data_IF_194967321755
#
_entry.id   IF_194967321755
#
_cell.length_a   1.000
_cell.length_b   1.000
_cell.length_c   1.000
_cell.angle_alpha   90.00
_cell.angle_beta   90.00
_cell.angle_gamma   90.00
#
_symmetry.space_group_name_H-M   'P 1'
#
loop_
_entity.id
_entity.type
_entity.pdbx_description
1 polymer ?
#
# COMPACT_ATOMS: atom_id res chain seq x y z
N UNK A 1 -50.32 -39.60 29.98
CA UNK A 1 -50.61 -38.24 29.38
C UNK A 1 -49.56 -36.99 29.02
N UNK A 2 -49.18 -36.92 28.10
CA UNK A 2 -47.93 -35.43 27.96
C UNK A 2 -49.27 -34.25 28.16
N UNK A 3 -48.62 -33.60 28.70
CA UNK A 3 -48.92 -31.53 29.32
C UNK A 3 -47.81 -31.09 28.05
N UNK A 4 -48.83 -30.83 27.03
CA UNK A 4 -48.98 -30.10 25.82
C UNK A 4 -48.58 -28.65 26.45
N UNK A 5 -47.58 -28.35 26.92
CA UNK A 5 -47.33 -26.90 26.98
C UNK A 5 -47.93 -25.90 25.61
N UNK A 6 -49.45 -25.32 26.10
CA UNK A 6 -48.89 -23.99 24.93
C UNK A 6 -48.03 -23.46 24.94
N UNK A 7 -47.39 -22.96 23.73
CA UNK A 7 -46.61 -21.84 23.35
C UNK A 7 -47.49 -20.86 23.52
N UNK A 8 -47.43 -19.95 24.50
CA UNK A 8 -48.12 -18.26 24.57
C UNK A 8 -47.57 -17.57 23.24
N UNK A 9 -48.49 -17.46 22.51
CA UNK A 9 -48.47 -16.44 21.45
C UNK A 9 -47.82 -15.20 21.92
N UNK A 10 -46.61 -15.02 21.18
CA UNK A 10 -45.69 -14.01 21.20
C UNK A 10 -46.54 -12.45 20.71
N UNK A 11 -47.01 -12.19 22.22
CA UNK A 11 -47.85 -10.79 22.15
C UNK A 11 -47.02 -9.86 20.98
N UNK A 12 -48.05 -9.07 19.99
CA UNK A 12 -47.52 -8.05 19.12
C UNK A 12 -46.84 -7.12 19.74
N UNK A 13 -45.53 -6.94 19.63
CA UNK A 13 -45.16 -5.98 20.01
C UNK A 13 -45.37 -4.05 20.40
N UNK A 14 -45.50 -3.82 21.57
CA UNK A 14 -46.04 -2.07 21.22
C UNK A 14 -45.88 -1.75 20.22
N UNK A 15 -46.99 -0.69 19.53
CA UNK A 15 -46.59 0.53 18.40
C UNK A 15 -44.99 0.83 18.53
N UNK A 16 -45.21 1.60 20.28
CA UNK A 16 -44.00 2.43 20.30
C UNK A 16 -42.95 1.42 20.19
N UNK A 17 -42.44 0.23 20.42
CA UNK A 17 -41.29 -0.58 20.47
C UNK A 17 -40.89 -1.04 18.68
N UNK A 18 -42.06 -0.96 18.02
CA UNK A 18 -41.59 -1.00 16.87
C UNK A 18 -41.02 -0.04 16.37
N UNK A 19 -41.84 1.32 16.45
CA UNK A 19 -41.33 3.05 16.28
C UNK A 19 -39.84 3.10 16.37
N UNK A 20 -39.31 2.95 18.13
CA UNK A 20 -38.11 2.79 18.47
C UNK A 20 -37.34 1.98 17.81
N UNK A 21 -36.99 0.70 17.07
CA UNK A 21 -36.79 -0.15 16.62
C UNK A 21 -36.07 0.23 14.96
N UNK A 22 -37.26 0.86 14.55
CA UNK A 22 -36.86 1.87 13.53
C UNK A 22 -36.04 2.40 13.00
N UNK A 23 -36.41 3.88 14.48
CA UNK A 23 -35.59 4.71 14.61
C UNK A 23 -33.86 4.43 14.86
N UNK A 24 -33.78 3.34 15.74
CA UNK A 24 -32.72 2.78 15.94
C UNK A 24 -31.68 2.56 14.74
N UNK A 25 -32.75 1.88 13.82
CA UNK A 25 -32.45 0.97 12.74
C UNK A 25 -31.48 1.77 11.49
N UNK A 26 -32.25 3.06 11.55
CA UNK A 26 -32.34 3.98 10.31
C UNK A 26 -30.50 5.31 11.50
N UNK A 27 -30.84 5.14 12.38
CA UNK A 27 -29.57 5.99 13.08
C UNK A 27 -28.23 5.06 12.84
N UNK A 28 -28.40 3.48 13.06
CA UNK A 28 -26.91 2.98 13.29
C UNK A 28 -26.83 2.73 11.20
N UNK A 29 -27.36 2.41 10.83
CA UNK A 29 -27.28 2.67 8.58
C UNK A 29 -26.80 3.47 8.87
N UNK A 30 -27.11 4.85 9.43
CA UNK A 30 -26.31 6.34 8.76
C UNK A 30 -25.32 6.35 9.73
N UNK A 31 -25.14 6.13 10.55
CA UNK A 31 -23.53 5.98 11.55
C UNK A 31 -22.48 4.89 10.32
N UNK A 32 -23.22 3.91 10.26
CA UNK A 32 -22.34 2.21 9.19
C UNK A 32 -21.97 3.31 8.30
N UNK A 33 -22.55 3.59 7.29
CA UNK A 33 -22.30 4.65 6.41
C UNK A 33 -21.12 6.04 6.51
N UNK A 34 -21.20 6.48 7.32
CA UNK A 34 -20.32 7.63 8.02
C UNK A 34 -19.00 7.18 8.01
N UNK A 35 -19.15 5.98 9.33
CA UNK A 35 -18.26 5.65 9.65
C UNK A 35 -17.22 4.44 8.50
N UNK A 36 -18.46 4.22 7.48
CA UNK A 36 -17.23 3.10 6.37
C UNK A 36 -16.62 4.09 5.81
N UNK A 37 -17.24 5.51 5.02
CA UNK A 37 -16.47 6.66 3.84
C UNK A 37 -15.40 7.07 4.83
N UNK A 38 -15.28 7.57 6.09
CA UNK A 38 -14.45 8.24 6.90
C UNK A 38 -13.23 6.68 6.79
N UNK A 39 -13.01 5.99 7.29
CA UNK A 39 -12.08 4.51 7.20
C UNK A 39 -11.70 4.58 5.73
N UNK A 40 -12.52 4.59 4.72
CA UNK A 40 -12.06 4.23 3.43
C UNK A 40 -11.51 5.72 3.02
N UNK A 41 -11.89 6.65 3.35
CA UNK A 41 -10.80 7.81 2.80
C UNK A 41 -9.37 7.91 3.93
N UNK A 42 -9.52 7.92 4.84
CA UNK A 42 -8.58 7.70 5.94
C UNK A 42 -7.63 6.73 5.20
N UNK A 43 -8.54 4.86 5.06
CA UNK A 43 -7.43 3.88 4.25
C UNK A 43 -6.42 3.91 3.19
N UNK A 44 -7.06 5.22 2.03
CA UNK A 44 -6.76 5.58 0.77
C UNK A 44 -5.53 6.79 1.30
N UNK A 45 -5.59 7.47 1.98
CA UNK A 45 -4.84 8.69 2.68
C UNK A 45 -3.54 7.78 3.20
N UNK A 46 -3.46 6.37 4.10
CA UNK A 46 -2.88 6.04 4.52
C UNK A 46 -1.95 5.09 3.94
N UNK A 47 -2.31 4.29 2.77
CA UNK A 47 -2.15 3.94 1.89
C UNK A 47 -0.95 4.84 0.78
N UNK A 48 -1.48 5.33 0.16
CA UNK A 48 -1.00 6.58 -0.39
C UNK A 48 0.36 6.87 0.19
N UNK A 49 0.40 7.75 1.67
CA UNK A 49 1.66 7.86 2.49
C UNK A 49 2.56 6.90 2.77
N UNK A 50 2.08 5.69 2.80
CA UNK A 50 2.80 4.70 3.18
C UNK A 50 3.76 3.90 1.93
N UNK A 51 2.81 4.07 0.97
CA UNK A 51 3.81 4.09 -0.60
C UNK A 51 4.69 4.91 -0.57
N UNK A 52 4.52 6.39 -0.52
CA UNK A 52 5.49 7.56 -0.81
C UNK A 52 6.47 7.32 0.09
N UNK A 53 6.54 7.00 1.56
CA UNK A 53 7.40 6.40 2.38
C UNK A 53 8.20 5.95 1.93
N UNK A 54 8.19 4.57 1.39
CA UNK A 54 8.72 3.28 0.82
C UNK A 54 9.09 3.52 0.04
N UNK A 55 8.98 4.49 -1.50
CA UNK A 55 9.48 5.05 -2.82
C UNK A 55 10.50 5.90 -1.98
N UNK A 56 10.19 6.99 -1.50
CA UNK A 56 11.44 7.72 -0.51
C UNK A 56 12.41 6.72 -0.50
N UNK A 57 12.33 5.99 1.04
CA UNK A 57 13.56 4.93 1.19
C UNK A 57 14.43 4.59 0.15
N UNK A 58 13.14 3.95 -1.00
CA UNK A 58 13.72 2.86 -2.06
C UNK A 58 14.92 4.33 -2.67
N UNK A 59 14.39 5.27 -3.24
CA UNK A 59 15.33 6.48 -3.86
C UNK A 59 16.39 7.29 -3.23
N UNK A 60 16.47 6.86 -1.54
CA UNK A 60 17.13 7.61 -1.00
C UNK A 60 18.67 6.06 -1.17
N UNK A 61 17.78 5.08 -0.95
CA UNK A 61 19.03 4.00 -1.04
C UNK A 61 19.73 3.92 -2.88
N UNK A 62 19.02 3.73 -3.61
CA UNK A 62 19.71 3.88 -4.85
C UNK A 62 20.02 5.36 -5.21
N UNK A 63 20.09 6.40 -4.97
CA UNK A 63 20.53 7.67 -5.04
C UNK A 63 22.52 7.28 -3.80
N UNK A 64 22.23 6.58 -2.95
CA UNK A 64 23.56 6.39 -2.65
C UNK A 64 24.51 5.41 -3.15
N UNK A 65 23.72 4.43 -3.48
CA UNK A 65 24.42 3.59 -4.64
C UNK A 65 25.07 4.44 -5.79
N UNK A 66 23.99 5.08 -6.49
CA UNK A 66 24.51 5.43 -7.61
C UNK A 66 26.00 6.69 -7.20
N UNK A 67 25.72 7.29 -6.36
CA UNK A 67 26.80 8.53 -6.13
C UNK A 67 27.93 8.48 -5.98
N UNK A 68 28.48 7.43 -5.83
CA UNK A 68 30.36 6.77 -6.13
C UNK A 68 30.38 6.57 -7.41
N UNK A 69 29.14 5.77 -7.91
CA UNK A 69 29.57 5.61 -9.95
C UNK A 69 29.90 6.84 -10.58
N UNK A 70 28.67 7.86 -9.94
CA UNK A 70 28.79 9.44 -10.50
C UNK A 70 30.41 9.99 -10.39
N UNK A 71 30.75 9.98 -9.12
CA UNK A 71 31.95 11.17 -8.36
C UNK A 71 33.24 10.04 -9.05
N UNK A 72 33.15 9.00 -9.25
CA UNK A 72 34.30 8.55 -8.84
C UNK A 72 34.58 7.32 -10.22
N UNK A 73 32.98 7.09 -10.80
CA UNK A 73 33.47 6.34 -12.38
C UNK A 73 33.93 4.80 -11.59
N UNK A 74 33.50 4.30 -10.56
CA UNK A 74 33.57 3.00 -9.91
C UNK A 74 32.49 2.39 -9.21
N UNK A 75 32.75 1.09 -9.69
CA UNK A 75 31.50 0.37 -9.21
C UNK A 75 31.89 -0.25 -7.79
N UNK A 76 31.13 0.31 -6.57
CA UNK A 76 31.04 -0.52 -5.59
C UNK A 76 30.52 -1.45 -5.13
N UNK A 77 31.49 -2.67 -5.49
CA UNK A 77 30.24 -4.03 -5.48
C UNK A 77 30.16 -4.25 -3.99
N UNK A 78 30.86 -3.99 -3.27
CA UNK A 78 30.77 -4.52 -1.76
C UNK A 78 29.50 -4.01 -1.16
N UNK A 79 29.49 -2.50 -1.60
CA UNK A 79 28.34 -1.82 -0.99
C UNK A 79 26.76 -1.84 -1.57
N UNK A 80 27.07 -2.61 -3.02
CA UNK A 80 25.76 -2.73 -3.28
C UNK A 80 25.39 -4.09 -3.20
N UNK A 81 26.46 -5.25 -2.74
CA UNK A 81 25.89 -6.23 -2.53
C UNK A 81 25.69 -6.64 -0.68
N UNK A 82 25.85 -5.29 0.27
CA UNK A 82 25.81 -5.41 1.18
C UNK A 82 23.90 -4.52 1.27
N UNK A 83 23.88 -3.82 0.18
CA UNK A 83 22.60 -3.21 0.13
C UNK A 83 21.43 -4.25 -0.06
N UNK A 84 21.95 -5.17 -1.14
CA UNK A 84 21.37 -6.12 -1.90
C UNK A 84 20.65 -7.49 -0.62
N UNK A 85 21.87 -7.24 0.40
CA UNK A 85 21.13 -8.10 1.48
C UNK A 85 20.43 -7.89 2.70
N UNK A 86 20.81 -6.51 2.75
CA UNK A 86 19.95 -5.99 3.74
C UNK A 86 18.53 -5.34 3.57
N UNK A 87 18.38 -4.98 2.55
CA UNK A 87 17.32 -4.48 1.94
C UNK A 87 16.24 -5.54 0.89
N UNK A 88 17.09 -6.30 0.60
CA UNK A 88 16.36 -7.10 -0.50
C UNK A 88 16.16 -6.51 -2.04
N UNK A 89 17.40 -5.91 -2.17
CA UNK A 89 17.55 -5.25 -3.66
C UNK A 89 18.20 -6.53 -4.63
N UNK A 90 17.76 -6.69 -5.70
CA UNK A 90 18.15 -7.02 -6.95
C UNK A 90 18.82 -6.44 -7.06
N UNK A 91 20.37 -5.96 -7.37
CA UNK A 91 20.96 -4.93 -9.11
C UNK A 91 21.34 -5.82 -9.92
N UNK A 92 21.27 -5.04 -10.82
CA UNK A 92 21.49 -5.32 -12.20
C UNK A 92 22.18 -4.28 -12.80
N UNK A 93 23.71 -4.65 -13.62
CA UNK A 93 24.38 -3.69 -14.15
C UNK A 93 25.03 -3.91 -14.92
N UNK A 94 25.30 -2.72 -16.50
CA UNK A 94 25.53 -2.88 -17.81
C UNK A 94 26.66 -2.03 -17.83
N UNK A 95 27.26 -2.42 -18.48
CA UNK A 95 28.31 -1.67 -19.91
C UNK A 95 28.12 -1.90 -20.88
N UNK A 96 28.01 -0.80 -21.64
CA UNK A 96 27.76 -1.45 -23.36
C UNK A 96 26.97 -2.30 -23.62
N UNK A 97 25.99 -2.76 -22.53
CA UNK A 97 24.53 -3.95 -23.06
C UNK A 97 25.67 -5.04 -22.52
N UNK A 98 26.38 -5.13 -22.21
CA UNK A 98 27.67 -6.34 -21.63
C UNK A 98 27.48 -6.43 -20.28
N UNK A 99 26.87 -7.47 -19.44
CA UNK A 99 26.43 -7.79 -18.13
C UNK A 99 27.76 -7.55 -17.19
N UNK A 100 27.94 -6.37 -16.09
CA UNK A 100 28.60 -6.52 -15.25
C UNK A 100 28.48 -7.73 -14.31
N UNK A 101 29.73 -8.69 -14.16
CA UNK A 101 29.25 -9.34 -12.34
C UNK A 101 29.37 -8.82 -11.43
N UNK A 102 28.70 -8.93 -10.16
CA UNK A 102 29.39 -8.63 -8.63
C UNK A 102 29.43 -9.72 -8.66
N UNK A 103 30.87 -9.89 -7.93
CA UNK A 103 31.60 -10.83 -7.80
C UNK A 103 30.80 -11.57 -6.41
N UNK A 104 30.24 -10.60 -5.51
CA UNK A 104 29.64 -11.09 -4.35
C UNK A 104 27.91 -11.93 -4.07
N UNK A 105 27.34 -11.29 -5.65
CA UNK A 105 26.28 -12.30 -5.67
C UNK A 105 26.16 -13.37 -6.77
N UNK A 106 25.61 -13.90 -5.99
CA UNK A 106 25.68 -15.40 -6.73
C UNK A 106 23.84 -15.81 -7.44
N UNK A 107 23.54 -15.83 -8.67
CA UNK A 107 22.95 -16.32 -9.49
C UNK A 107 21.99 -14.68 -10.36
N UNK A 108 21.43 -15.33 -10.66
CA UNK A 108 20.49 -14.65 -11.85
C UNK A 108 18.67 -13.99 -11.87
N UNK A 109 18.95 -13.76 -10.43
CA UNK A 109 17.35 -13.05 -10.04
C UNK A 109 16.89 -12.07 -10.37
N UNK A 110 17.69 -10.96 -11.39
CA UNK A 110 17.48 -10.01 -12.26
C UNK A 110 16.39 -10.12 -13.43
N UNK A 111 17.29 -10.98 -14.05
CA UNK A 111 16.65 -11.67 -15.42
C UNK A 111 15.13 -11.89 -15.72
N UNK A 112 14.33 -12.16 -14.97
CA UNK A 112 12.81 -12.11 -15.00
C UNK A 112 12.48 -10.76 -15.06
N UNK A 113 13.21 -10.11 -14.08
CA UNK A 113 12.77 -8.45 -13.43
C UNK A 113 12.97 -7.91 -14.96
N UNK A 114 14.11 -7.64 -15.75
CA UNK A 114 14.73 -6.96 -16.28
C UNK A 114 13.64 -7.17 -17.49
N UNK A 115 13.05 -8.04 -17.92
CA UNK A 115 12.04 -8.87 -19.53
C UNK A 115 11.10 -8.02 -18.85
N UNK A 116 10.47 -7.76 -17.82
CA UNK A 116 9.27 -7.24 -17.44
C UNK A 116 9.42 -5.70 -17.09
N UNK A 117 10.74 -5.20 -17.23
CA UNK A 117 11.24 -3.88 -17.21
C UNK A 117 10.75 -3.03 -18.62
N UNK A 118 11.33 -4.19 -19.45
CA UNK A 118 11.42 -3.28 -20.61
C UNK A 118 10.32 -2.37 -21.69
N UNK A 119 9.75 -2.76 -21.88
CA UNK A 119 8.01 -1.84 -21.99
C UNK A 119 8.01 -0.30 -21.39
N UNK A 120 8.86 -0.72 -20.14
CA UNK A 120 8.23 1.12 -19.25
C UNK A 120 10.12 1.39 -19.17
N UNK A 121 10.79 1.04 -20.18
CA UNK A 121 12.08 1.45 -19.93
C UNK A 121 12.44 2.54 -21.48
N UNK A 122 11.08 2.11 -22.74
CA UNK A 122 11.18 2.90 -23.79
C UNK A 122 11.82 4.09 -23.85
N UNK A 123 11.39 5.22 -23.15
CA UNK A 123 11.21 6.63 -23.09
C UNK A 123 12.60 6.77 -22.52
N UNK A 124 13.41 5.92 -21.81
CA UNK A 124 14.10 6.79 -20.70
C UNK A 124 15.59 5.64 -21.87
N UNK A 125 15.15 4.89 -22.51
CA UNK A 125 16.59 3.96 -23.29
C UNK A 125 16.60 5.27 -24.48
N UNK A 126 15.54 5.78 -25.08
CA UNK A 126 15.17 6.53 -25.98
C UNK A 126 16.20 8.10 -25.91
N UNK A 127 15.76 8.02 -24.32
CA UNK A 127 16.75 9.49 -23.68
C UNK A 127 18.42 9.62 -24.00
N UNK A 128 18.60 8.04 -23.77
CA UNK A 128 20.20 7.66 -23.57
C UNK A 128 20.56 7.31 -24.98
N UNK A 129 19.88 6.75 -25.89
CA UNK A 129 20.33 6.99 -27.32
C UNK A 129 20.72 8.35 -28.18
N UNK A 130 19.44 9.07 -27.93
CA UNK A 130 19.35 10.60 -28.16
C UNK A 130 20.94 11.43 -27.47
N UNK A 131 21.39 10.83 -26.49
CA UNK A 131 22.47 11.67 -25.99
C UNK A 131 23.52 10.94 -26.80
N UNK A 132 23.50 9.72 -27.62
CA UNK A 132 25.06 9.23 -27.53
C UNK A 132 25.44 10.35 -29.37
N UNK A 133 27.08 10.15 -28.65
CA UNK A 133 27.80 11.58 -29.23
C UNK A 133 27.42 13.39 -29.02
N UNK A 134 26.83 13.60 -28.15
CA UNK A 134 26.41 14.78 -27.23
C UNK A 134 28.00 15.01 -26.56
N UNK A 135 28.55 16.18 -26.27
CA UNK A 135 29.77 16.44 -25.57
C UNK A 135 29.48 16.49 -23.71
N UNK A 136 28.44 16.73 -23.42
CA UNK A 136 27.70 16.66 -22.47
C UNK A 136 26.49 16.01 -21.91
N UNK A 137 26.70 14.82 -21.50
CA UNK A 137 26.17 13.87 -21.36
C UNK A 137 25.55 13.80 -20.10
N UNK A 138 24.00 13.56 -19.62
CA UNK A 138 23.50 13.95 -18.75
C UNK A 138 22.84 12.54 -17.88
N UNK A 139 23.23 12.36 -16.62
CA UNK A 139 21.99 10.91 -16.10
C UNK A 139 20.87 10.86 -16.46
N UNK A 140 20.68 9.82 -16.62
CA UNK A 140 19.07 9.27 -16.94
C UNK A 140 18.65 8.72 -15.67
N UNK A 141 17.71 8.93 -15.19
CA UNK A 141 16.77 7.95 -14.19
C UNK A 141 15.27 8.19 -14.70
N UNK A 142 14.73 6.19 -14.20
CA UNK A 142 13.26 6.30 -14.23
C UNK A 142 13.05 5.38 -13.15
N UNK A 143 12.32 6.00 -12.24
CA UNK A 143 11.23 5.17 -11.02
C UNK A 143 10.10 4.52 -11.58
N UNK A 144 9.85 3.09 -11.46
CA UNK A 144 8.85 2.81 -11.77
C UNK A 144 8.46 1.43 -10.77
N UNK A 145 7.41 0.58 -11.16
CA UNK A 145 6.38 -0.10 -10.72
C UNK A 145 6.66 -1.66 -11.38
N UNK A 146 6.95 -2.52 -10.68
CA UNK A 146 6.40 -3.91 -11.71
C UNK A 146 5.74 -4.39 -11.02
N UNK A 147 5.07 -5.17 -11.66
CA UNK A 147 4.10 -6.67 -11.07
C UNK A 147 4.45 -7.51 -11.83
N UNK A 148 5.19 -9.03 -10.86
CA UNK A 148 5.30 -10.32 -11.64
C UNK A 148 4.47 -11.15 -10.68
N UNK A 149 3.03 -11.39 -11.07
CA UNK A 149 1.69 -12.41 -10.46
C UNK A 149 1.45 -11.12 -9.65
N UNK A 150 1.35 -11.59 -8.10
CA UNK A 150 1.06 -10.80 -7.30
C UNK A 150 2.40 -10.08 -6.46
N UNK A 151 3.46 -10.14 -6.97
CA UNK A 151 4.48 -9.82 -6.01
C UNK A 151 4.49 -8.37 -6.68
N UNK A 152 4.91 -7.34 -5.93
CA UNK A 152 5.32 -5.74 -6.36
C UNK A 152 6.59 -5.99 -5.92
N UNK A 153 7.31 -5.05 -7.01
CA UNK A 153 8.36 -4.33 -7.45
C UNK A 153 8.33 -3.03 -6.81
N UNK A 154 9.68 -2.32 -6.18
CA UNK A 154 9.87 -0.92 -6.42
C UNK A 154 11.09 -0.73 -7.45
N UNK A 155 11.26 -0.32 -8.65
CA UNK A 155 12.12 -0.04 -9.22
C UNK A 155 13.07 1.10 -10.00
N UNK A 156 14.04 1.50 -9.53
CA UNK A 156 14.71 2.31 -10.71
C UNK A 156 15.98 1.62 -11.36
N UNK A 157 15.49 3.04 -12.99
CA UNK A 157 16.54 2.47 -13.79
C UNK A 157 17.51 4.02 -13.42
N UNK A 158 18.89 3.64 -14.42
CA UNK A 158 19.50 4.97 -13.84
C UNK A 158 20.67 4.37 -14.93
N UNK A 159 20.80 5.37 -15.82
CA UNK A 159 21.91 5.31 -16.94
C UNK A 159 23.12 6.47 -16.76
N UNK A 160 24.09 6.20 -16.18
CA UNK A 160 25.22 6.91 -15.97
C UNK A 160 26.74 7.07 -16.86
N UNK A 161 26.86 8.28 -17.46
CA UNK A 161 27.71 8.50 -18.50
C UNK A 161 29.11 8.21 -17.93
N UNK A 162 29.82 7.82 -18.93
CA UNK A 162 31.42 7.78 -18.05
C UNK A 162 32.01 8.01 -18.72
N UNK A 163 33.10 8.84 -18.19
CA UNK A 163 34.47 9.25 -19.11
C UNK A 163 34.86 8.61 -20.21
N UNK A 164 34.65 7.79 -20.29
CA UNK A 164 35.39 7.05 -22.29
C UNK A 164 34.28 6.62 -23.11
N UNK A 165 33.46 7.94 -22.76
CA UNK A 165 31.41 8.02 -23.45
C UNK A 165 30.78 6.87 -23.63
N UNK A 166 30.52 6.42 -22.80
CA UNK A 166 29.97 5.04 -22.74
C UNK A 166 28.99 5.26 -21.78
N UNK A 167 28.20 4.01 -21.16
CA UNK A 167 27.02 4.49 -20.23
C UNK A 167 27.31 3.29 -18.99
N UNK A 168 27.53 3.68 -17.72
CA UNK A 168 27.07 2.60 -17.18
C UNK A 168 25.23 2.33 -17.03
N UNK A 169 24.54 1.16 -16.94
CA UNK A 169 23.32 0.78 -16.73
C UNK A 169 23.24 0.46 -15.34
N UNK A 170 22.46 0.83 -14.23
CA UNK A 170 22.02 0.64 -13.12
C UNK A 170 20.57 0.14 -13.39
N UNK A 171 20.20 -1.00 -13.35
CA UNK A 171 18.90 -1.47 -12.54
C UNK A 171 19.04 -2.18 -11.05
N UNK A 172 17.76 -1.17 -10.29
CA UNK A 172 17.91 -1.58 -8.81
C UNK A 172 16.15 -2.16 -8.65
N UNK A 173 15.93 -3.20 -8.33
CA UNK A 173 14.46 -3.49 -7.61
C UNK A 173 14.45 -4.30 -6.51
N UNK A 174 13.43 -3.83 -6.10
CA UNK A 174 13.04 -4.09 -4.03
C UNK A 174 11.67 -4.31 -4.24
N UNK A 175 11.99 -6.20 -3.68
CA UNK A 175 10.49 -6.15 -3.40
C UNK A 175 9.53 -5.43 -2.02
N UNK A 176 8.69 -5.51 -2.76
CA UNK A 176 7.28 -4.24 -1.50
C UNK A 176 6.65 -5.48 -0.79
N UNK A 177 7.20 -6.77 0.05
CA UNK A 177 6.60 -7.15 0.61
C UNK A 177 6.49 -6.71 2.06
N UNK A 178 7.68 -5.78 2.53
CA UNK A 178 7.36 -4.69 3.34
C UNK A 178 6.10 -4.07 3.44
N UNK A 179 6.48 -3.62 2.50
CA UNK A 179 5.07 -1.96 2.32
C UNK A 179 4.05 -3.17 2.18
N UNK A 180 3.69 -4.20 1.69
CA UNK A 180 2.51 -5.35 1.41
C UNK A 180 2.35 -5.63 2.83
N UNK A 181 2.87 -6.05 3.84
CA UNK A 181 2.74 -6.46 5.38
C UNK A 181 2.55 -4.97 6.45
N UNK A 182 2.95 -4.07 6.02
CA UNK A 182 2.81 -2.86 7.16
C UNK A 182 1.47 -2.56 6.33
N UNK A 183 0.84 -2.58 5.09
CA UNK A 183 -0.61 -1.94 4.73
C UNK A 183 -1.84 -3.46 5.27
N UNK A 184 -1.43 -4.74 5.14
CA UNK A 184 -2.06 -5.48 5.72
C UNK A 184 -2.26 -5.35 7.31
N UNK A 185 -1.70 -4.93 7.77
CA UNK A 185 -1.82 -4.63 9.03
C UNK A 185 -2.67 -3.29 9.43
N UNK A 186 -2.25 -1.95 8.45
CA UNK A 186 -3.20 -1.12 8.72
C UNK A 186 -4.59 -1.34 8.69
N UNK A 187 -4.81 -1.95 7.27
CA UNK A 187 -6.14 -2.28 6.57
C UNK A 187 -7.21 -3.34 7.96
N UNK A 188 -6.34 -4.06 8.59
CA UNK A 188 -6.91 -4.96 10.05
C UNK A 188 -6.80 -4.03 10.63
N UNK A 189 -6.41 -3.05 11.16
CA UNK A 189 -6.87 -1.56 11.99
C UNK A 189 -7.55 -0.77 11.60
N UNK A 190 -7.90 -0.31 10.39
CA UNK A 190 -9.25 0.21 10.00
C UNK A 190 -10.53 -0.31 9.84
N UNK A 191 -10.70 -1.96 9.22
CA UNK A 191 -11.59 -2.59 9.96
C UNK A 191 -11.96 -2.89 11.32
N UNK A 192 -10.79 -3.10 12.19
CA UNK A 192 -11.45 -3.11 13.73
C UNK A 192 -11.95 -1.53 13.83
N UNK A 193 -11.73 -0.54 13.66
CA UNK A 193 -12.08 0.81 14.10
C UNK A 193 -13.46 0.90 13.75
N UNK A 194 -13.34 0.77 12.15
CA UNK A 194 -14.65 0.73 11.68
C UNK A 194 -15.69 -0.18 12.71
N UNK A 195 -15.93 -1.39 12.72
CA UNK A 195 -16.62 -2.24 13.42
C UNK A 195 -16.96 -1.90 15.17
N UNK A 196 -15.68 -1.02 15.84
CA UNK A 196 -15.59 -0.30 16.69
C UNK A 196 -16.87 0.61 17.08
N UNK A 197 -16.35 1.74 16.03
CA UNK A 197 -17.19 2.75 16.01
C UNK A 197 -18.45 2.73 15.49
N UNK A 198 -18.85 1.67 14.79
CA UNK A 198 -20.21 1.37 14.48
C UNK A 198 -21.10 0.27 15.49
N UNK A 199 -20.53 -0.41 16.52
CA UNK A 199 -20.42 -0.62 17.45
C UNK A 199 -21.21 0.38 18.93
N UNK A 200 -20.57 1.53 18.87
CA UNK A 200 -20.49 2.31 19.72
C UNK A 200 -21.56 3.25 19.56
N UNK A 201 -21.40 3.68 18.66
CA UNK A 201 -22.54 4.70 17.62
C UNK A 201 -24.09 3.94 17.99
N UNK A 202 -23.91 2.96 17.58
CA UNK A 202 -25.31 1.55 17.75
C UNK A 202 -25.69 1.99 19.34
N UNK A 203 -24.76 1.29 19.46
CA UNK A 203 -25.10 1.68 21.51
C UNK A 203 -25.78 3.19 21.85
N UNK A 204 -24.86 3.99 21.44
CA UNK A 204 -25.33 5.44 22.17
C UNK A 204 -26.92 5.35 21.23
N UNK A 205 -27.24 5.60 20.45
CA UNK A 205 -28.25 5.50 19.50
C UNK A 205 -29.26 4.77 20.21
N UNK A 206 -29.11 3.54 20.76
CA UNK A 206 -29.80 2.89 21.41
C UNK A 206 -30.22 3.19 22.67
N UNK A 207 -29.36 3.94 23.48
CA UNK A 207 -29.55 4.34 24.77
C UNK A 207 -30.17 5.60 24.42
N UNK A 208 -29.64 6.68 23.87
CA UNK A 208 -30.73 7.82 23.32
C UNK A 208 -32.07 7.93 22.94
N UNK A 209 -32.45 6.76 22.34
CA UNK A 209 -33.79 6.64 22.16
C UNK A 209 -34.61 5.91 22.76
N UNK A 210 -34.01 5.41 23.65
CA UNK A 210 -34.35 4.47 24.93
C UNK A 210 -34.75 5.69 25.95
N UNK A 211 -33.93 6.81 26.18
CA UNK A 211 -33.87 7.82 27.30
C UNK A 211 -35.25 8.36 26.97
N UNK A 212 -34.99 9.05 25.34
CA UNK A 212 -35.94 10.11 24.82
C UNK A 212 -37.63 9.36 24.68
N UNK A 213 -37.86 8.19 24.58
CA UNK A 213 -39.22 7.80 24.87
C UNK A 213 -39.35 7.08 25.83
N UNK A 214 -39.07 7.71 26.95
CA UNK A 214 -39.44 7.19 28.04
C UNK A 214 -40.86 8.39 28.87
N UNK A 215 -40.83 9.27 28.46
CA UNK A 215 -42.27 10.42 28.75
C UNK A 215 -43.53 9.49 27.94
N UNK A 216 -43.29 9.17 26.68
CA UNK A 216 -44.48 8.47 26.04
C UNK A 216 -45.05 7.25 26.77
N UNK A 217 -43.86 6.49 26.97
CA UNK A 217 -44.27 5.36 27.98
C UNK A 217 -44.59 5.64 29.26
N UNK A 218 -44.65 6.39 29.79
CA UNK A 218 -44.99 6.97 31.12
C UNK A 218 -46.21 7.12 31.04
N UNK A 219 -46.99 7.95 29.88
CA UNK A 219 -48.08 8.00 29.11
C UNK A 219 -49.14 7.34 28.81
N UNK A 220 -48.47 6.42 28.39
CA UNK A 220 -49.36 4.72 28.23
C UNK A 220 -49.73 4.08 29.33
N UNK A 221 -49.21 3.87 30.14
CA UNK A 221 -49.29 3.89 32.32
C UNK A 221 -50.27 4.45 32.84
N UNK A 222 -50.55 5.82 32.31
CA UNK A 222 -51.94 6.15 32.96
C UNK A 222 -53.16 5.78 32.18
N UNK A 223 -52.89 5.64 30.74
CA UNK A 223 -54.59 5.48 30.70
C UNK A 223 -54.86 3.86 30.82
#
# INVERSE_FOLDING_TARGET
MPLWKKKKAAEPAAPLDVLRWKIVAVNILFAAMVVATLCFVAARQGKNALEEKHRLAFASLCSALEQPILETQTIDHKAIYSSAVETRLVPALFEKGAPIENPYLQGDDAAPLLTLSEPMLEEARQSVDGQNGLWAKTVVRQAYTLRDGSALWFAEYCAIPTASGNWIELYLFQDAATFRQEWGRMQLLYVAVAAGGVLALGALAFALTGWAMQPARRAERME
#
